data_IF_700385294790
#
_entry.id   IF_700385294790
#
_cell.length_a   1.000
_cell.length_b   1.000
_cell.length_c   1.000
_cell.angle_alpha   90.00
_cell.angle_beta   90.00
_cell.angle_gamma   90.00
#
_symmetry.space_group_name_H-M   'P 1'
#
loop_
_entity.id
_entity.type
_entity.pdbx_description
1 polymer ?
#
# COMPACT_ATOMS: atom_id res chain seq x y z
N UNK A 1 9.39 -11.24 8.14
CA UNK A 1 10.86 -11.60 9.09
C UNK A 1 11.67 -11.02 8.97
N UNK A 2 12.19 -10.76 7.39
CA UNK A 2 13.42 -10.04 7.17
C UNK A 2 14.12 -8.71 7.77
N UNK A 3 12.69 -8.26 7.30
CA UNK A 3 12.22 -6.52 8.30
C UNK A 3 12.81 -6.00 9.87
N UNK A 4 12.15 -6.89 10.29
CA UNK A 4 12.65 -7.38 11.98
C UNK A 4 14.01 -7.53 12.16
N UNK A 5 14.88 -8.04 11.49
CA UNK A 5 15.93 -8.78 11.98
C UNK A 5 16.83 -7.38 11.31
N UNK A 6 16.55 -6.63 10.25
CA UNK A 6 17.21 -5.58 10.20
C UNK A 6 17.25 -4.88 10.96
N UNK A 7 15.67 -4.34 11.55
CA UNK A 7 15.72 -3.34 12.65
C UNK A 7 16.05 -3.78 13.96
N UNK A 8 16.33 -5.24 14.52
CA UNK A 8 17.56 -5.81 15.48
C UNK A 8 18.29 -5.21 15.25
N UNK A 9 19.17 -5.43 13.73
CA UNK A 9 20.38 -5.34 13.42
C UNK A 9 20.95 -6.51 12.98
N UNK A 10 20.54 -7.48 13.24
CA UNK A 10 20.54 -9.13 12.98
C UNK A 10 20.29 -9.26 11.37
N UNK A 11 20.57 -10.72 11.23
CA UNK A 11 20.46 -11.51 9.61
C UNK A 11 19.14 -12.13 9.92
N UNK A 12 18.53 -12.45 8.90
CA UNK A 12 17.68 -13.36 8.54
C UNK A 12 17.58 -14.24 7.64
N UNK A 13 17.51 -15.94 7.85
CA UNK A 13 17.39 -16.51 7.11
C UNK A 13 16.25 -17.52 6.21
N UNK A 14 15.79 -17.08 5.22
CA UNK A 14 14.69 -18.13 4.81
C UNK A 14 15.13 -19.35 4.55
N UNK A 15 14.39 -20.39 4.72
CA UNK A 15 14.04 -22.23 4.48
C UNK A 15 13.07 -22.64 3.85
N UNK A 16 13.22 -22.54 2.96
CA UNK A 16 11.49 -22.79 2.20
C UNK A 16 11.44 -24.37 1.75
N UNK A 17 12.41 -25.17 2.41
CA UNK A 17 12.67 -26.99 2.24
C UNK A 17 13.30 -27.42 3.56
N UNK A 18 12.50 -27.97 3.94
CA UNK A 18 12.79 -28.95 5.39
C UNK A 18 14.47 -29.69 4.78
N UNK A 19 14.96 -29.97 3.96
CA UNK A 19 16.22 -30.67 3.51
C UNK A 19 17.30 -29.56 3.59
N UNK A 20 17.05 -28.30 3.84
CA UNK A 20 18.06 -27.02 3.36
C UNK A 20 18.46 -26.93 4.86
N UNK A 21 16.89 -27.11 6.53
CA UNK A 21 17.47 -26.93 7.63
C UNK A 21 19.01 -26.59 7.95
N UNK A 22 19.74 -27.71 7.80
CA UNK A 22 20.84 -28.14 8.58
C UNK A 22 21.87 -26.73 8.21
N UNK A 23 21.73 -26.77 6.96
CA UNK A 23 22.87 -26.12 6.11
C UNK A 23 22.61 -24.08 6.48
N UNK A 24 21.23 -23.83 6.27
CA UNK A 24 20.84 -22.82 6.48
C UNK A 24 20.82 -22.59 7.97
N UNK A 25 21.03 -23.28 8.63
CA UNK A 25 21.32 -22.90 10.26
C UNK A 25 22.47 -22.60 10.72
N UNK A 26 23.49 -23.86 10.01
CA UNK A 26 24.87 -23.65 10.46
C UNK A 26 25.29 -22.44 9.73
N UNK A 27 24.85 -21.71 8.48
CA UNK A 27 25.09 -20.61 8.28
C UNK A 27 25.09 -19.15 8.99
N UNK A 28 23.71 -19.42 9.48
CA UNK A 28 23.05 -18.78 10.56
C UNK A 28 23.91 -18.48 12.17
N UNK A 29 24.32 -19.85 12.38
CA UNK A 29 25.06 -19.70 13.51
C UNK A 29 26.35 -19.11 13.42
N UNK A 30 27.17 -19.52 12.41
CA UNK A 30 28.50 -19.06 12.23
C UNK A 30 28.20 -17.46 11.95
N UNK A 31 27.11 -17.34 11.64
CA UNK A 31 27.21 -15.52 11.24
C UNK A 31 27.15 -14.72 12.49
N UNK A 32 26.08 -15.16 13.72
CA UNK A 32 25.51 -14.58 14.45
C UNK A 32 26.67 -14.46 15.91
N UNK A 33 27.76 -15.56 15.70
CA UNK A 33 28.71 -16.17 16.51
C UNK A 33 29.52 -15.10 16.76
N UNK A 34 29.97 -14.72 15.54
CA UNK A 34 30.97 -13.43 15.72
C UNK A 34 30.77 -12.49 14.66
N UNK A 35 30.30 -10.93 15.42
CA UNK A 35 30.10 -10.36 13.95
C UNK A 35 31.47 -9.38 13.87
N UNK A 36 31.88 -9.44 12.77
CA UNK A 36 32.98 -8.70 12.66
C UNK A 36 33.17 -6.82 13.00
N UNK A 37 32.19 -6.30 12.40
CA UNK A 37 31.98 -4.80 12.74
C UNK A 37 30.48 -4.57 13.27
N UNK A 38 30.38 -4.08 14.66
CA UNK A 38 29.36 -3.45 15.07
C UNK A 38 29.27 -1.81 15.68
N UNK A 39 28.10 -1.80 15.40
CA UNK A 39 27.73 -0.29 16.21
C UNK A 39 28.64 0.84 14.74
N UNK A 40 28.16 0.06 13.79
CA UNK A 40 28.66 0.90 12.62
C UNK A 40 28.10 2.53 11.99
N UNK A 41 28.77 3.20 11.99
CA UNK A 41 27.84 4.53 11.81
C UNK A 41 28.96 5.60 10.29
N UNK A 42 28.01 6.49 10.04
CA UNK A 42 28.58 6.85 8.85
C UNK A 42 28.45 8.53 8.88
N UNK A 43 29.36 9.73 8.32
CA UNK A 43 29.80 10.80 8.48
C UNK A 43 28.70 11.59 7.28
N UNK A 44 28.26 10.77 6.58
CA UNK A 44 27.23 11.07 5.04
C UNK A 44 25.99 11.09 6.02
N UNK A 45 25.93 13.02 5.34
CA UNK A 45 24.42 13.98 5.77
C UNK A 45 23.51 14.03 4.70
N UNK A 46 22.72 12.54 4.67
CA UNK A 46 21.54 12.52 3.61
C UNK A 46 20.48 11.28 4.13
N UNK A 47 19.70 11.57 3.36
CA UNK A 47 18.32 10.27 3.29
C UNK A 47 18.89 9.32 3.07
N UNK A 48 19.83 8.30 4.36
CA UNK A 48 20.24 6.86 3.89
C UNK A 48 19.34 5.89 4.31
N UNK A 49 19.11 5.04 3.26
CA UNK A 49 18.57 3.78 4.06
C UNK A 49 19.39 2.27 3.73
N UNK A 50 19.81 1.74 4.91
CA UNK A 50 18.57 1.61 6.06
C UNK A 50 18.99 2.53 7.02
N UNK A 51 18.25 3.33 7.71
CA UNK A 51 18.79 4.71 8.54
C UNK A 51 19.67 4.36 9.06
N UNK A 52 19.49 2.95 9.71
CA UNK A 52 20.95 2.98 11.04
C UNK A 52 21.47 1.72 9.89
N UNK A 53 22.70 1.83 9.97
CA UNK A 53 23.61 0.64 9.41
C UNK A 53 23.53 -0.62 10.19
N UNK A 54 23.48 -1.61 9.75
CA UNK A 54 23.27 -2.93 10.12
C UNK A 54 25.10 -3.56 10.48
N UNK A 55 24.89 -4.32 11.54
CA UNK A 55 26.16 -5.01 11.97
C UNK A 55 26.61 -5.67 10.63
N UNK A 56 28.34 -5.72 10.25
CA UNK A 56 28.95 -6.51 9.32
C UNK A 56 29.43 -8.23 9.74
N UNK A 57 28.48 -8.76 9.35
CA UNK A 57 28.64 -10.68 9.43
C UNK A 57 29.45 -10.94 8.26
N UNK A 58 30.43 -11.92 8.44
CA UNK A 58 31.32 -12.63 7.95
C UNK A 58 30.01 -13.17 6.30
N UNK A 59 30.91 -12.91 5.29
CA UNK A 59 30.54 -13.08 4.11
C UNK A 59 28.90 -12.36 3.83
N UNK A 60 28.54 -11.17 4.53
CA UNK A 60 27.56 -10.75 4.08
C UNK A 60 28.16 -8.89 3.62
N UNK A 61 27.82 -8.74 2.68
CA UNK A 61 28.31 -7.16 2.59
C UNK A 61 26.82 -6.17 2.89
N UNK A 62 27.56 -5.03 3.68
CA UNK A 62 26.98 -4.19 3.88
C UNK A 62 26.13 -3.00 2.89
N UNK A 63 25.18 -2.96 2.06
CA UNK A 63 24.54 -1.68 1.29
C UNK A 63 23.75 -1.19 2.19
N UNK A 64 24.29 0.10 1.74
CA UNK A 64 23.35 1.80 2.09
C UNK A 64 23.61 2.75 0.92
N UNK A 65 22.25 3.13 0.87
CA UNK A 65 21.76 3.81 -0.48
C UNK A 65 21.47 5.14 0.40
N UNK A 66 22.65 6.37 -0.36
CA UNK A 66 22.33 7.71 0.42
C UNK A 66 21.76 8.87 -0.90
N UNK A 67 20.71 9.93 -0.55
CA UNK A 67 20.29 10.55 -1.35
C UNK A 67 21.20 12.29 -0.70
N UNK A 68 22.16 12.31 -1.70
CA UNK A 68 22.84 13.59 -1.17
C UNK A 68 22.18 14.76 -1.74
N UNK A 69 22.33 15.91 -1.52
CA UNK A 69 22.28 17.40 -2.40
C UNK A 69 23.71 17.48 -2.87
N UNK A 70 23.08 18.35 -4.38
CA UNK A 70 24.22 18.39 -4.87
C UNK A 70 25.42 19.04 -4.37
N UNK A 71 25.31 19.75 -3.70
CA UNK A 71 26.48 20.90 -3.16
C UNK A 71 27.15 20.52 -2.07
N UNK A 72 26.44 19.10 -1.41
CA UNK A 72 27.07 18.60 -0.34
C UNK A 72 27.89 17.11 -0.60
N UNK A 73 28.57 16.57 -1.81
CA UNK A 73 29.11 15.28 -1.97
C UNK A 73 30.01 15.77 -1.45
N UNK A 74 30.83 15.07 -0.11
CA UNK A 74 31.71 15.45 0.47
C UNK A 74 33.05 14.13 -0.65
N UNK A 75 34.18 14.73 -0.23
CA UNK A 75 35.46 14.07 -0.67
C UNK A 75 35.79 12.84 0.37
N UNK A 76 35.46 12.82 1.19
CA UNK A 76 35.87 11.76 2.14
C UNK A 76 34.60 11.29 3.09
N UNK A 77 34.69 10.16 3.54
CA UNK A 77 33.48 9.57 4.34
C UNK A 77 33.92 8.55 5.09
N UNK A 78 33.87 9.16 6.63
CA UNK A 78 34.06 8.11 7.53
C UNK A 78 33.17 7.23 7.97
N UNK A 79 33.96 6.42 8.65
CA UNK A 79 33.07 5.40 9.04
C UNK A 79 33.99 5.02 10.57
N UNK A 80 32.92 4.77 11.57
CA UNK A 80 33.33 4.84 12.66
C UNK A 80 32.26 3.51 13.41
N UNK A 81 32.83 2.31 14.22
CA UNK A 81 32.40 1.10 14.59
C UNK A 81 33.08 0.69 15.75
N UNK A 82 32.99 -0.86 16.17
CA UNK A 82 33.63 -1.29 17.10
C UNK A 82 33.92 -2.56 16.36
N UNK A 83 35.26 -3.23 16.83
CA UNK A 83 35.79 -4.83 15.94
C UNK A 83 36.19 -4.91 17.26
N UNK A 84 36.11 -6.51 17.92
CA UNK A 84 36.31 -7.26 18.90
C UNK A 84 36.43 -6.13 19.89
N UNK A 85 35.51 -5.66 20.21
CA UNK A 85 35.16 -4.66 21.57
C UNK A 85 36.11 -3.69 21.36
N UNK A 86 36.85 -3.30 20.20
CA UNK A 86 37.68 -1.73 20.22
C UNK A 86 37.35 -1.00 19.47
N UNK A 87 37.33 0.35 19.69
CA UNK A 87 36.99 1.24 18.68
C UNK A 87 37.82 0.90 16.84
N UNK A 88 36.79 1.03 16.22
CA UNK A 88 37.60 0.97 14.75
C UNK A 88 36.91 2.66 13.94
N UNK A 89 37.84 2.90 13.01
CA UNK A 89 36.82 3.90 12.16
C UNK A 89 38.20 3.75 10.93
N UNK A 90 37.49 4.18 9.73
CA UNK A 90 37.47 4.23 8.46
C UNK A 90 37.61 5.61 7.63
N UNK A 91 38.10 5.59 6.36
CA UNK A 91 37.98 6.76 5.27
C UNK A 91 37.75 6.46 3.92
N UNK A 92 37.01 6.36 3.72
CA UNK A 92 36.59 6.15 2.46
C UNK A 92 36.88 7.58 1.85
N UNK A 93 37.40 7.52 0.17
CA UNK A 93 38.14 8.80 -0.25
C UNK A 93 37.21 8.64 -1.20
N UNK A 94 36.44 9.27 -1.55
CA UNK A 94 35.43 9.33 -2.99
C UNK A 94 36.54 9.92 -4.44
N UNK A 95 36.84 9.58 -5.27
CA UNK A 95 38.17 9.76 -6.12
C UNK A 95 37.11 10.24 -7.10
N UNK A 96 36.48 9.45 -8.26
CA UNK A 96 35.53 9.65 -9.00
C UNK A 96 34.26 8.86 -8.86
N UNK A 97 32.92 9.62 -9.11
CA UNK A 97 31.26 9.19 -8.59
C UNK A 97 31.30 8.72 -10.32
N UNK A 98 31.06 7.52 -10.64
CA UNK A 98 30.76 7.43 -12.15
C UNK A 98 29.12 7.73 -12.31
N UNK A 99 28.46 7.98 -13.04
CA UNK A 99 27.42 8.56 -13.39
C UNK A 99 26.68 6.93 -13.91
N UNK A 100 26.02 6.48 -12.04
CA UNK A 100 25.11 5.15 -12.59
C UNK A 100 23.81 5.56 -12.62
N UNK A 101 23.10 5.16 -14.03
CA UNK A 101 21.86 5.03 -13.65
C UNK A 101 21.01 4.46 -13.10
N UNK A 102 19.64 4.65 -12.18
CA UNK A 102 18.79 3.75 -11.76
C UNK A 102 19.54 3.78 -10.34
N UNK A 103 20.14 4.55 -9.71
CA UNK A 103 20.40 4.89 -8.86
C UNK A 103 19.24 5.54 -7.68
N UNK A 104 18.42 6.11 -8.13
CA UNK A 104 17.46 6.93 -7.83
C UNK A 104 16.49 6.22 -7.67
N UNK A 105 15.99 4.83 -8.32
CA UNK A 105 15.13 4.07 -8.39
C UNK A 105 15.86 2.87 -7.52
N UNK A 106 16.44 2.78 -7.39
CA UNK A 106 17.12 1.90 -6.06
C UNK A 106 16.87 2.71 -4.80
N UNK A 107 17.35 3.72 -3.99
CA UNK A 107 16.80 4.87 -3.29
C UNK A 107 15.52 4.70 -2.96
N UNK A 108 14.69 5.19 -4.13
CA UNK A 108 13.07 5.48 -3.85
C UNK A 108 12.84 3.79 -3.47
N UNK A 109 12.84 2.78 -3.97
CA UNK A 109 12.92 1.62 -3.49
C UNK A 109 12.58 1.12 -1.91
N UNK A 110 14.03 1.70 -1.44
CA UNK A 110 14.40 1.99 0.04
C UNK A 110 13.84 2.35 0.95
N UNK A 111 13.35 3.33 0.27
CA UNK A 111 12.66 4.66 0.82
C UNK A 111 11.39 4.47 0.95
N UNK A 112 10.83 3.94 -0.11
CA UNK A 112 9.34 3.26 -0.37
C UNK A 112 9.31 2.08 1.20
N UNK A 113 10.20 1.21 1.36
CA UNK A 113 10.36 0.09 1.91
C UNK A 113 10.68 0.03 3.63
N UNK A 114 11.23 1.47 3.62
CA UNK A 114 11.39 2.24 5.27
C UNK A 114 10.02 2.51 5.62
N UNK A 115 9.17 3.65 4.47
CA UNK A 115 7.70 4.08 4.66
C UNK A 115 7.16 3.03 5.17
N UNK A 116 6.80 1.48 4.75
CA UNK A 116 5.95 0.95 5.21
C UNK A 116 6.42 0.28 6.35
N UNK A 117 7.52 0.28 6.65
CA UNK A 117 7.78 -0.32 8.26
C UNK A 117 7.69 0.60 8.95
N UNK A 118 7.52 2.12 8.67
CA UNK A 118 7.17 3.03 10.05
C UNK A 118 5.75 3.13 9.91
N UNK A 119 4.83 2.54 8.95
CA UNK A 119 3.30 2.40 8.99
C UNK A 119 2.78 2.05 9.89
N UNK A 120 3.29 0.86 10.94
CA UNK A 120 2.76 0.04 12.16
C UNK A 120 3.15 0.40 13.24
N UNK A 121 4.22 2.43 13.33
CA UNK A 121 4.68 3.28 14.70
C UNK A 121 3.47 4.12 14.05
N UNK A 122 3.87 4.74 15.60
CA UNK A 122 2.83 6.10 16.12
C UNK A 122 2.48 6.99 15.32
N UNK A 123 3.02 6.78 13.82
CA UNK A 123 2.60 8.24 12.51
C UNK A 123 1.16 7.89 12.33
N UNK A 124 0.67 8.96 11.64
CA UNK A 124 -0.47 8.75 11.11
C UNK A 124 -0.31 8.06 9.85
N UNK A 125 -0.83 7.08 9.67
CA UNK A 125 -0.80 6.08 8.32
C UNK A 125 -1.22 6.53 6.87
N UNK A 126 -2.02 7.83 7.08
CA UNK A 126 -2.30 8.47 5.79
C UNK A 126 -1.01 9.11 4.99
N UNK A 127 -0.39 9.59 5.93
CA UNK A 127 1.07 10.76 5.69
C UNK A 127 1.93 9.95 5.27
N UNK A 128 2.31 8.37 6.11
CA UNK A 128 3.08 7.24 5.17
C UNK A 128 2.51 7.25 4.16
N UNK A 129 1.28 7.06 3.86
CA UNK A 129 0.87 6.38 2.23
C UNK A 129 1.07 7.61 1.37
N UNK A 130 0.67 9.00 1.78
CA UNK A 130 1.06 10.00 1.15
C UNK A 130 2.47 9.95 0.74
N UNK A 131 3.56 9.47 1.34
CA UNK A 131 4.61 10.10 1.20
C UNK A 131 5.17 8.57 0.16
N UNK A 132 4.37 7.65 0.23
CA UNK A 132 4.81 6.56 -0.56
C UNK A 132 4.26 6.70 -1.86
N UNK A 133 3.11 7.24 -1.90
CA UNK A 133 2.25 7.46 -3.31
C UNK A 133 3.36 8.67 -3.90
N UNK A 134 3.79 9.75 -3.33
CA UNK A 134 4.11 10.82 -3.75
C UNK A 134 6.04 10.42 -4.74
N UNK A 135 6.76 9.40 -3.63
CA UNK A 135 7.79 8.94 -3.95
C UNK A 135 7.56 7.69 -5.25
N UNK A 136 6.59 6.88 -5.00
CA UNK A 136 6.12 5.87 -6.48
C UNK A 136 6.24 7.15 -7.43
N UNK A 137 5.22 7.95 -7.72
CA UNK A 137 4.92 8.02 -8.55
C UNK A 137 5.81 9.17 -9.30
N UNK A 138 6.93 9.75 -8.32
CA UNK A 138 7.75 10.71 -9.27
C UNK A 138 9.09 10.21 -9.94
N UNK A 139 8.86 8.42 -9.21
CA UNK A 139 10.63 7.54 -9.96
C UNK A 139 9.69 6.15 -10.61
N UNK A 140 8.07 6.43 -10.85
CA UNK A 140 7.29 5.05 -11.54
C UNK A 140 7.47 4.00 -11.50
N UNK A 141 7.19 3.82 -9.94
CA UNK A 141 7.38 2.90 -9.49
C UNK A 141 5.94 2.39 -8.78
N UNK A 142 5.82 0.62 -9.22
CA UNK A 142 4.80 0.00 -8.59
C UNK A 142 4.95 -0.40 -6.72
N UNK A 143 4.03 -0.02 -6.60
CA UNK A 143 4.33 0.23 -4.89
C UNK A 143 2.52 -0.31 -4.44
N UNK A 144 2.40 -0.32 -3.36
CA UNK A 144 0.64 -0.39 -2.83
C UNK A 144 -0.32 -0.47 -3.48
N UNK A 145 0.15 1.65 -3.49
CA UNK A 145 -0.73 2.33 -3.55
C UNK A 145 -1.08 2.72 -5.54
N UNK A 146 0.04 2.11 -5.97
CA UNK A 146 0.12 2.10 -7.65
C UNK A 146 0.19 1.20 -8.55
N UNK A 147 -0.64 1.31 -9.37
CA UNK A 147 -0.74 -0.01 -10.61
C UNK A 147 0.08 0.67 -12.05
N UNK A 148 0.33 -0.26 -12.93
CA UNK A 148 0.64 -0.13 -14.23
C UNK A 148 -0.60 -0.63 -14.87
N UNK A 149 -1.44 0.19 -15.78
CA UNK A 149 -2.11 -0.14 -16.15
C UNK A 149 -1.92 0.47 -17.93
N UNK A 150 -2.11 -0.76 -18.95
CA UNK A 150 -1.98 -0.60 -20.03
C UNK A 150 -2.94 0.12 -20.65
N UNK A 151 -3.03 1.29 -21.37
CA UNK A 151 -4.02 1.58 -22.36
C UNK A 151 -3.81 1.68 -23.92
N UNK A 152 -4.36 0.99 -24.43
CA UNK A 152 -4.41 1.23 -25.72
C UNK A 152 -4.81 2.55 -26.69
N UNK A 153 -3.93 3.02 -27.37
CA UNK A 153 -3.60 4.36 -27.95
C UNK A 153 -4.79 4.01 -29.25
N UNK A 154 -4.66 2.67 -29.77
CA UNK A 154 -4.76 2.51 -31.07
C UNK A 154 -6.69 2.32 -30.97
N UNK A 155 -8.20 2.95 -30.91
CA UNK A 155 -9.04 2.19 -31.07
C UNK A 155 -8.93 1.05 -32.19
N UNK A 156 -9.53 0.04 -31.70
CA UNK A 156 -10.05 -1.45 -33.04
C UNK A 156 -10.59 -0.88 -34.21
N UNK A 157 -11.59 -0.07 -33.79
CA UNK A 157 -12.37 0.93 -34.71
C UNK A 157 -11.97 2.27 -34.69
N UNK A 158 -11.84 3.02 -35.40
CA UNK A 158 -12.22 4.68 -35.95
C UNK A 158 -13.83 5.44 -35.49
N UNK A 159 -13.64 5.99 -34.39
CA UNK A 159 -15.12 6.35 -34.08
C UNK A 159 -15.94 6.86 -34.92
N UNK A 160 -15.22 7.33 -36.46
CA UNK A 160 -15.65 7.65 -37.81
C UNK A 160 -16.05 6.92 -38.70
N UNK A 161 -15.51 5.52 -38.53
CA UNK A 161 -16.19 4.71 -38.88
C UNK A 161 -17.92 4.29 -38.85
N UNK A 162 -18.47 3.80 -40.45
CA UNK A 162 -19.56 3.63 -39.80
C UNK A 162 -20.28 2.62 -39.32
N UNK A 163 -21.43 2.46 -38.48
CA UNK A 163 -21.30 1.03 -37.97
C UNK A 163 -22.42 0.18 -39.29
N UNK A 164 -21.76 -0.85 -39.39
CA UNK A 164 -22.39 -2.02 -40.22
C UNK A 164 -23.53 -2.62 -39.26
N UNK A 165 -24.58 -2.66 -39.45
CA UNK A 165 -25.97 -3.69 -38.76
C UNK A 165 -26.09 -4.84 -39.62
N UNK A 166 -25.19 -6.23 -38.95
CA UNK A 166 -25.53 -7.31 -39.99
C UNK A 166 -26.83 -8.08 -39.13
N UNK A 167 -27.62 -8.95 -39.99
CA UNK A 167 -27.96 -10.52 -38.96
C UNK A 167 -26.90 -11.14 -38.64
N UNK A 168 -26.28 -11.46 -37.79
CA UNK A 168 -25.36 -12.40 -37.46
C UNK A 168 -26.35 -13.76 -37.58
N UNK A 169 -25.67 -14.75 -38.33
CA UNK A 169 -26.61 -15.93 -38.00
C UNK A 169 -26.92 -16.64 -36.48
N UNK A 170 -27.47 -17.26 -35.91
CA UNK A 170 -28.07 -18.27 -35.00
C UNK A 170 -27.35 -19.27 -34.90
N UNK A 171 -26.33 -19.45 -34.18
CA UNK A 171 -25.64 -20.72 -33.93
C UNK A 171 -26.16 -21.97 -33.22
N UNK A 172 -27.44 -22.36 -34.09
CA UNK A 172 -28.51 -23.44 -33.68
C UNK A 172 -27.67 -24.60 -33.44
N UNK A 173 -27.62 -25.31 -32.11
CA UNK A 173 -27.44 -26.87 -31.96
C UNK A 173 -28.14 -27.61 -33.15
N UNK A 174 -27.60 -28.56 -33.96
CA UNK A 174 -28.18 -29.64 -34.55
C UNK A 174 -29.37 -29.92 -34.18
N UNK A 175 -30.38 -30.11 -35.44
CA UNK A 175 -31.83 -30.42 -35.12
C UNK A 175 -32.85 -29.28 -34.39
N UNK A 176 -32.69 -27.99 -34.22
CA UNK A 176 -33.55 -26.69 -33.95
C UNK A 176 -33.49 -26.44 -34.86
N UNK A 177 -35.00 -25.88 -34.79
CA UNK A 177 -35.71 -24.94 -36.09
C UNK A 177 -36.10 -23.76 -35.13
N UNK A 178 -35.18 -22.42 -35.10
CA UNK A 178 -35.92 -21.71 -34.86
C UNK A 178 -37.42 -20.85 -34.95
N UNK A 179 -37.80 -21.04 -36.18
CA UNK A 179 -38.82 -20.63 -36.59
C UNK A 179 -40.50 -21.40 -35.65
N UNK A 180 -39.87 -22.36 -34.76
CA UNK A 180 -40.90 -23.01 -33.88
C UNK A 180 -40.59 -22.23 -32.44
N UNK A 181 -39.70 -21.38 -32.40
CA UNK A 181 -39.07 -21.24 -31.13
C UNK A 181 -40.02 -19.70 -31.02
N UNK A 182 -40.41 -19.34 -31.57
CA UNK A 182 -40.28 -17.98 -32.43
C UNK A 182 -42.11 -18.11 -31.76
N UNK A 183 -42.68 -17.60 -30.61
CA UNK A 183 -44.20 -17.11 -30.69
C UNK A 183 -44.66 -16.29 -31.47
N UNK A 184 -45.35 -16.30 -32.42
CA UNK A 184 -46.34 -15.19 -33.33
C UNK A 184 -47.33 -15.68 -32.36
N UNK A 185 -47.87 -14.43 -31.78
CA UNK A 185 -49.51 -14.57 -31.39
C UNK A 185 -50.32 -14.17 -32.52
N UNK A 186 -51.25 -15.60 -32.95
CA UNK A 186 -51.83 -15.52 -34.21
C UNK A 186 -52.73 -14.23 -33.74
N UNK A 187 -52.57 -13.43 -35.17
CA UNK A 187 -53.42 -12.37 -35.32
C UNK A 187 -54.83 -12.68 -35.71
N UNK A 188 -55.66 -13.44 -34.85
CA UNK A 188 -57.26 -13.50 -35.41
C UNK A 188 -57.89 -12.30 -35.20
N UNK A 189 -58.13 -12.03 -36.37
CA UNK A 189 -58.62 -10.65 -36.50
C UNK A 189 -60.54 -10.84 -36.13
N UNK A 190 -61.32 -10.00 -35.27
CA UNK A 190 -62.48 -10.07 -35.05
C UNK A 190 -62.90 -10.51 -33.51
N UNK A 191 -62.57 -9.63 -32.66
CA UNK A 191 -63.40 -9.06 -31.54
C UNK A 191 -62.92 -8.13 -31.13
N UNK A 192 -63.15 -6.73 -31.18
CA UNK A 192 -62.74 -5.38 -30.81
C UNK A 192 -63.48 -5.57 -29.56
N UNK A 193 -62.81 -6.12 -28.57
CA UNK A 193 -63.25 -5.64 -27.11
C UNK A 193 -62.67 -4.27 -27.74
N UNK A 194 -63.67 -3.72 -26.64
CA UNK A 194 -62.60 -2.44 -26.22
C UNK A 194 -62.11 -2.11 -25.61
N UNK A 195 -61.22 -1.23 -26.04
CA UNK A 195 -59.90 -0.57 -25.12
C UNK A 195 -60.43 -0.22 -23.33
N UNK A 196 -60.33 -0.90 -22.37
CA UNK A 196 -60.60 -0.09 -21.27
C UNK A 196 -59.85 1.18 -21.63
N UNK A 197 -60.61 2.57 -20.93
CA UNK A 197 -60.09 3.41 -20.83
C UNK A 197 -58.47 3.62 -20.33
N UNK A 198 -57.20 4.19 -20.92
CA UNK A 198 -56.39 4.02 -19.95
C UNK A 198 -56.48 4.40 -18.56
N UNK A 199 -55.86 3.29 -18.12
CA UNK A 199 -55.65 3.35 -16.37
C UNK A 199 -55.12 4.28 -15.98
N UNK A 200 -55.54 5.65 -15.64
CA UNK A 200 -54.49 6.29 -15.03
C UNK A 200 -53.94 5.47 -14.07
N UNK A 201 -52.87 5.21 -13.85
CA UNK A 201 -51.71 4.64 -12.90
C UNK A 201 -51.63 6.32 -12.28
N UNK A 202 -52.67 6.51 -11.17
CA UNK A 202 -51.93 7.49 -10.28
C UNK A 202 -50.60 6.50 -9.44
N UNK A 203 -49.24 7.06 -9.76
CA UNK A 203 -48.46 6.58 -9.06
C UNK A 203 -48.99 6.22 -7.64
N UNK A 204 -49.22 5.38 -7.34
CA UNK A 204 -49.08 4.57 -6.19
C UNK A 204 -47.77 4.69 -5.66
N UNK A 205 -47.55 5.29 -4.33
CA UNK A 205 -46.39 5.53 -3.52
C UNK A 205 -46.06 4.02 -3.42
N UNK A 206 -44.94 3.68 -3.99
CA UNK A 206 -44.09 2.25 -3.55
C UNK A 206 -43.98 2.40 -1.39
N UNK A 207 -44.50 2.34 -1.13
CA UNK A 207 -44.31 1.98 0.72
C UNK A 207 -42.97 0.65 0.92
N UNK A 208 -41.54 1.44 0.43
CA UNK A 208 -40.65 0.30 0.88
C UNK A 208 -41.24 0.27 2.65
N UNK A 209 -40.85 -1.04 3.15
CA UNK A 209 -40.90 -0.85 3.83
C UNK A 209 -39.71 -0.54 5.03
N UNK A 210 -40.09 0.57 6.06
CA UNK A 210 -39.37 0.89 6.91
C UNK A 210 -38.14 0.18 7.56
N UNK A 211 -36.72 0.32 7.14
CA UNK A 211 -35.88 0.13 7.51
C UNK A 211 -35.69 0.54 9.12
N UNK A 212 -35.95 -0.60 9.88
CA UNK A 212 -35.93 -0.60 11.52
C UNK A 212 -34.25 -0.43 12.44
N UNK A 213 -34.22 1.06 12.04
CA UNK A 213 -32.95 0.87 12.57
C UNK A 213 -33.24 2.59 13.69
N UNK A 214 -33.32 2.15 15.07
CA UNK A 214 -34.25 3.41 15.76
C UNK A 214 -32.69 4.46 15.77
N UNK A 215 -32.71 5.12 14.61
CA UNK A 215 -31.44 6.22 14.76
C UNK A 215 -31.58 7.29 15.99
N UNK A 216 -33.28 7.89 15.88
CA UNK A 216 -33.38 8.92 17.13
C UNK A 216 -33.18 8.35 18.27
N UNK A 217 -32.90 7.30 18.90
CA UNK A 217 -32.96 6.78 20.15
C UNK A 217 -31.35 6.46 20.44
N UNK A 218 -30.47 6.13 19.25
CA UNK A 218 -29.17 6.27 19.44
C UNK A 218 -28.14 7.66 19.56
N UNK A 219 -29.25 8.38 18.88
CA UNK A 219 -28.65 9.90 18.63
C UNK A 219 -29.19 10.64 19.91
N UNK A 220 -30.16 10.24 20.94
CA UNK A 220 -30.10 10.53 21.85
C UNK A 220 -29.11 9.94 23.07
N UNK A 221 -29.05 8.56 23.18
CA UNK A 221 -27.93 8.34 24.00
C UNK A 221 -26.40 8.65 23.46
N UNK A 222 -26.10 8.82 22.42
CA UNK A 222 -24.79 9.84 22.16
C UNK A 222 -24.60 11.24 23.02
N UNK A 223 -26.07 11.90 22.67
CA UNK A 223 -26.47 13.33 22.97
C UNK A 223 -26.06 13.45 24.56
N UNK A 224 -26.25 12.24 25.55
CA UNK A 224 -26.83 12.29 26.50
C UNK A 224 -25.22 11.64 27.31
N UNK A 225 -24.26 10.75 26.95
CA UNK A 225 -22.85 10.34 27.02
C UNK A 225 -22.39 11.62 27.15
N UNK A 226 -22.28 12.68 25.68
CA UNK A 226 -21.56 13.81 25.11
C UNK A 226 -21.89 14.83 26.62
N UNK A 227 -22.95 15.08 26.94
CA UNK A 227 -23.12 16.09 27.85
C UNK A 227 -22.93 15.46 29.63
N UNK A 228 -22.70 14.20 29.90
CA UNK A 228 -21.93 13.14 30.79
C UNK A 228 -20.77 13.75 30.90
N UNK A 229 -20.14 13.86 30.02
CA UNK A 229 -18.90 13.92 29.55
C UNK A 229 -18.23 15.42 29.42
N UNK A 230 -18.78 16.43 29.48
CA UNK A 230 -18.91 17.50 29.59
C UNK A 230 -18.83 18.04 30.93
N UNK A 231 -20.00 17.69 31.71
CA UNK A 231 -20.41 17.97 33.03
C UNK A 231 -19.37 17.37 34.00
N UNK A 232 -18.31 15.72 33.89
CA UNK A 232 -17.39 15.40 34.23
C UNK A 232 -15.82 16.25 34.38
N UNK A 233 -15.78 16.64 32.85
CA UNK A 233 -15.06 17.71 32.94
C UNK A 233 -14.94 19.25 33.62
N UNK A 234 -15.83 19.50 33.71
CA UNK A 234 -16.04 20.90 34.65
C UNK A 234 -16.22 20.34 35.95
N UNK A 235 -16.86 19.27 36.41
CA UNK A 235 -16.41 18.71 38.14
C UNK A 235 -15.23 18.33 38.61
N UNK A 236 -14.01 18.14 37.25
CA UNK A 236 -12.71 17.35 37.73
C UNK A 236 -11.53 18.86 37.69
N UNK A 237 -12.11 20.06 37.47
CA UNK A 237 -11.72 21.23 37.48
C UNK A 237 -11.63 21.69 38.77
N UNK A 238 -12.65 21.52 39.25
CA UNK A 238 -13.19 22.51 40.89
C UNK A 238 -11.33 21.77 42.32
N UNK A 239 -10.48 20.74 41.91
CA UNK A 239 -9.65 19.85 42.89
C UNK A 239 -8.66 20.25 43.54
N UNK A 240 -8.12 21.71 42.89
CA UNK A 240 -6.95 21.58 42.78
C UNK A 240 -6.46 23.08 43.28
N UNK A 241 -6.46 23.11 44.07
CA UNK A 241 -5.71 24.46 44.73
C UNK A 241 -5.53 23.82 46.50
N UNK A 242 -4.12 24.21 47.04
CA UNK A 242 -3.02 24.75 47.83
C UNK A 242 -2.94 23.62 49.14
N UNK A 243 -2.03 22.91 48.59
CA UNK A 243 -1.38 22.88 50.22
C UNK A 243 0.25 21.99 49.40
N UNK A 244 1.77 23.26 49.79
CA UNK A 244 2.38 22.97 50.96
C UNK A 244 2.90 24.04 50.92
N UNK A 245 3.48 24.30 52.02
CA UNK A 245 4.87 25.23 52.48
C UNK A 245 6.18 25.72 51.65
#
# INVERSE_FOLDING_TARGET
>A
MSRAAKFGRGTYVQIGDIQEVASRMSRLFTAIDAPVLINLKTSLAGESYPARLPDLYVGEPIVSVTRLPKTAVPKQIHFTGQRAAQPWSAVLRLEEIPMAKGLDVLWARDKIAALEESRFSRATAADIDAQILKTALKHHLVSRLTSLVAVDIEPSRPLEARLDTRKVPTMLPEGWDFAKLVYTPDRHAENRASVPAPIQTAARPLTLPATASPHVWLLLQGALLFLLGLAGLHLGQGGRSKVVR
#
